data_IF_966385461075
#
_entry.id   IF_966385461075
#
_cell.length_a   1.000
_cell.length_b   1.000
_cell.length_c   1.000
_cell.angle_alpha   90.00
_cell.angle_beta   90.00
_cell.angle_gamma   90.00
#
_symmetry.space_group_name_H-M   'P 1'
#
loop_
_entity.id
_entity.type
_entity.pdbx_description
1 polymer ?
#
# COMPACT_ATOMS: atom_id res chain seq x y z
N UNK A 1 2.33 16.29 -25.19
CA UNK A 1 3.33 15.13 -25.30
C UNK A 1 4.66 15.07 -24.73
N UNK A 2 4.61 14.53 -23.29
CA UNK A 2 5.30 14.60 -22.54
C UNK A 2 5.96 13.02 -22.35
N UNK A 3 7.17 12.40 -22.14
CA UNK A 3 8.23 11.46 -22.45
C UNK A 3 7.10 10.10 -21.00
N UNK A 4 6.04 9.55 -21.27
CA UNK A 4 6.22 8.42 -20.68
C UNK A 4 7.25 7.32 -21.83
N UNK A 5 7.91 6.94 -20.79
CA UNK A 5 8.82 5.35 -21.11
C UNK A 5 10.22 5.14 -20.89
N UNK A 6 10.40 5.74 -19.38
CA UNK A 6 11.99 4.85 -18.68
C UNK A 6 11.95 4.38 -17.49
N UNK A 7 10.30 4.75 -16.88
CA UNK A 7 10.70 4.59 -15.51
C UNK A 7 10.17 3.17 -15.18
N UNK A 8 11.26 2.07 -14.30
CA UNK A 8 11.40 1.44 -13.85
C UNK A 8 10.97 0.98 -12.03
N UNK A 9 9.98 1.97 -12.19
CA UNK A 9 9.16 1.85 -10.64
C UNK A 9 7.66 1.77 -11.09
N UNK A 10 7.09 1.09 -10.13
CA UNK A 10 5.62 0.18 -10.28
C UNK A 10 5.31 0.73 -8.79
N UNK A 11 3.90 1.29 -8.84
CA UNK A 11 2.99 1.22 -7.82
C UNK A 11 1.95 0.34 -7.85
N UNK A 12 1.57 -0.57 -7.02
CA UNK A 12 0.66 -1.66 -7.02
C UNK A 12 -0.35 -0.88 -5.42
N UNK A 13 -2.27 -0.34 -6.26
CA UNK A 13 -2.67 -0.25 -4.80
C UNK A 13 -3.90 -1.03 -4.64
N UNK A 14 -3.92 -1.81 -3.65
CA UNK A 14 -4.75 -2.83 -3.60
C UNK A 14 -5.35 -3.01 -1.88
N UNK A 15 -6.69 -2.56 -1.25
CA UNK A 15 -6.99 -2.83 0.09
C UNK A 15 -6.26 -4.38 0.83
N UNK A 16 -6.11 -5.44 -0.33
CA UNK A 16 -5.75 -6.94 -0.08
C UNK A 16 -4.09 -6.73 0.22
N UNK A 17 -3.70 -5.83 -0.32
CA UNK A 17 -1.86 -5.51 0.11
C UNK A 17 -1.81 -5.94 1.53
N UNK A 18 -2.91 -4.80 2.62
CA UNK A 18 -2.66 -4.87 3.69
C UNK A 18 -2.69 -6.32 4.70
N UNK A 19 -3.77 -7.12 3.69
CA UNK A 19 -3.90 -8.23 4.16
C UNK A 19 -2.65 -9.59 3.84
N UNK A 20 -2.26 -9.13 2.90
CA UNK A 20 -0.88 -9.80 2.18
C UNK A 20 0.48 -9.60 3.17
N UNK A 21 0.51 -8.13 3.51
CA UNK A 21 1.72 -7.69 4.37
C UNK A 21 1.40 -8.27 5.79
N UNK A 22 0.23 -8.16 6.56
CA UNK A 22 -0.01 -9.38 7.72
C UNK A 22 0.77 -10.13 7.84
N UNK A 23 1.34 -11.11 6.85
CA UNK A 23 2.16 -12.08 6.82
C UNK A 23 3.01 -12.29 6.24
N UNK A 24 4.46 -12.43 6.70
CA UNK A 24 5.67 -11.90 5.85
C UNK A 24 6.02 -12.63 4.90
N UNK A 25 5.32 -13.82 4.39
CA UNK A 25 5.27 -14.58 3.16
C UNK A 25 4.65 -14.14 1.98
N UNK A 26 3.55 -13.90 2.68
CA UNK A 26 2.38 -13.42 1.62
C UNK A 26 2.34 -12.55 0.22
N UNK A 27 3.41 -11.51 0.88
CA UNK A 27 3.46 -10.90 -0.10
C UNK A 27 4.70 -11.15 -1.27
N UNK A 28 5.67 -11.57 -0.71
CA UNK A 28 7.02 -12.09 -1.15
C UNK A 28 6.34 -13.24 -2.25
N UNK A 29 5.67 -14.39 -2.05
CA UNK A 29 5.05 -15.00 -2.66
C UNK A 29 4.47 -14.46 -3.80
N UNK A 30 3.22 -13.73 -3.88
CA UNK A 30 2.37 -12.90 -4.41
C UNK A 30 3.35 -12.25 -5.85
N UNK A 31 4.48 -11.37 -5.07
CA UNK A 31 5.43 -10.59 -5.90
C UNK A 31 6.32 -11.63 -7.25
N UNK A 32 6.40 -12.86 -6.25
CA UNK A 32 7.31 -13.56 -7.31
C UNK A 32 6.22 -14.23 -8.42
N UNK A 33 5.25 -14.62 -8.21
CA UNK A 33 4.42 -15.45 -8.85
C UNK A 33 3.95 -14.03 -9.83
N UNK A 34 3.64 -13.04 -9.39
CA UNK A 34 2.40 -12.09 -10.52
C UNK A 34 3.69 -11.22 -11.25
N UNK A 35 5.05 -10.40 -9.96
CA UNK A 35 5.48 -9.30 -10.48
C UNK A 35 6.71 -10.01 -11.32
N UNK A 36 7.70 -11.01 -10.93
CA UNK A 36 8.59 -11.11 -11.37
C UNK A 36 8.64 -11.60 -12.76
N UNK A 37 7.35 -12.49 -13.25
CA UNK A 37 7.43 -12.63 -14.46
C UNK A 37 7.59 -11.98 -15.30
N UNK A 38 7.29 -10.53 -15.35
CA UNK A 38 7.77 -9.68 -16.08
C UNK A 38 9.16 -8.97 -16.12
N UNK A 39 9.96 -9.49 -14.93
CA UNK A 39 11.64 -8.91 -15.10
C UNK A 39 12.16 -9.16 -13.86
N UNK A 40 13.10 -9.21 -12.97
CA UNK A 40 13.77 -9.03 -11.31
C UNK A 40 13.33 -8.25 -11.03
N UNK A 41 12.75 -8.39 -9.56
CA UNK A 41 12.43 -6.95 -8.43
C UNK A 41 14.20 -6.71 -8.21
N UNK A 42 14.77 -5.45 -8.28
CA UNK A 42 15.18 -5.10 -7.29
C UNK A 42 14.93 -4.49 -5.97
N UNK A 43 14.21 -3.84 -6.37
CA UNK A 43 13.61 -3.64 -4.42
C UNK A 43 12.03 -3.79 -4.81
N UNK A 44 11.58 -3.95 -3.33
CA UNK A 44 10.09 -3.37 -3.16
C UNK A 44 9.81 -2.72 -1.32
N UNK A 45 8.58 -2.21 -1.22
CA UNK A 45 8.33 -1.22 -0.17
C UNK A 45 6.76 -1.04 -0.02
N UNK A 46 6.42 -1.21 1.24
CA UNK A 46 4.75 -1.58 1.49
C UNK A 46 4.83 0.12 1.78
N UNK A 47 3.71 0.89 1.17
CA UNK A 47 3.83 2.25 1.44
C UNK A 47 2.24 2.26 2.91
N UNK A 48 2.74 2.36 4.06
CA UNK A 48 1.67 2.82 4.81
C UNK A 48 0.72 1.46 5.45
N UNK A 49 -0.01 2.24 5.91
CA UNK A 49 -1.57 1.10 6.28
C UNK A 49 -2.61 0.75 4.89
N UNK A 50 -2.22 1.30 3.96
CA UNK A 50 -2.95 1.89 2.75
C UNK A 50 -3.50 0.64 1.80
N UNK A 51 -2.65 -0.72 1.68
CA UNK A 51 -2.72 -1.49 0.57
C UNK A 51 -2.16 -0.58 -0.41
N UNK A 52 -0.59 -0.34 -0.51
CA UNK A 52 -0.27 0.56 -1.21
C UNK A 52 1.54 -0.07 -1.35
N UNK A 53 1.62 -0.82 -2.38
CA UNK A 53 3.63 -1.07 -2.25
C UNK A 53 4.09 -0.59 -3.67
N UNK A 54 5.31 -0.20 -3.55
CA UNK A 54 6.31 -0.17 -4.61
C UNK A 54 7.25 -0.45 -5.23
N UNK A 55 7.04 -0.81 -6.45
CA UNK A 55 8.10 -1.85 -6.20
C UNK A 55 8.97 -1.92 -7.60
N UNK A 56 10.47 -1.77 -7.77
CA UNK A 56 11.48 -1.16 -8.47
C UNK A 56 12.15 -3.00 -9.27
N UNK A 57 11.52 -2.63 -10.68
CA UNK A 57 12.39 -4.16 -11.45
C UNK A 57 12.95 -3.24 -12.29
N UNK A 58 14.27 -4.58 -12.11
CA UNK A 58 15.68 -4.21 -12.97
C UNK A 58 15.68 -3.43 -14.65
N UNK A 59 13.78 -3.69 -15.18
CA UNK A 59 14.04 -2.50 -16.27
C UNK A 59 13.01 -2.23 -16.53
N UNK A 60 13.03 -0.95 -17.17
CA UNK A 60 11.79 0.04 -17.56
C UNK A 60 10.81 -0.75 -18.63
N UNK A 61 11.14 -1.67 -19.36
CA UNK A 61 10.17 -2.63 -20.29
C UNK A 61 9.61 -3.44 -19.07
N UNK A 62 9.67 -3.96 -18.05
CA UNK A 62 9.57 -5.17 -17.37
C UNK A 62 8.45 -3.84 -16.41
N UNK A 63 8.63 -3.40 -15.94
CA UNK A 63 7.78 -2.24 -15.24
C UNK A 63 6.24 -1.79 -16.36
N UNK A 64 6.99 -1.63 -17.38
CA UNK A 64 5.28 -0.94 -17.86
C UNK A 64 4.72 -2.36 -18.56
N UNK A 65 5.34 -3.56 -18.90
CA UNK A 65 4.52 -4.52 -18.98
C UNK A 65 3.89 -5.01 -17.51
N UNK A 66 4.66 -4.91 -16.88
CA UNK A 66 3.78 -5.57 -15.74
C UNK A 66 2.64 -4.54 -15.43
N UNK A 67 2.92 -3.01 -15.55
CA UNK A 67 1.66 -2.27 -15.42
C UNK A 67 0.79 -2.62 -16.06
N UNK A 68 1.01 -2.38 -17.17
CA UNK A 68 -0.42 -3.04 -18.07
C UNK A 68 -0.96 -4.14 -17.80
N UNK A 69 -0.12 -5.41 -17.76
CA UNK A 69 -0.92 -6.40 -17.41
C UNK A 69 -1.80 -6.60 -16.12
N UNK A 70 -1.06 -5.84 -15.03
CA UNK A 70 -1.77 -6.02 -13.75
C UNK A 70 -2.77 -5.06 -13.44
N UNK A 71 -2.80 -3.83 -14.43
CA UNK A 71 -3.82 -2.85 -13.93
C UNK A 71 -5.07 -3.65 -14.13
N UNK A 72 -6.28 -3.69 -12.85
CA UNK A 72 -7.56 -4.55 -12.93
C UNK A 72 -7.66 -5.81 -12.76
N UNK A 73 -6.20 -6.39 -12.65
CA UNK A 73 -5.78 -8.04 -12.43
C UNK A 73 -6.14 -8.17 -10.59
N UNK A 74 -6.87 -8.92 -10.44
CA UNK A 74 -7.37 -9.35 -9.00
C UNK A 74 -6.26 -9.82 -8.57
N UNK A 75 -5.90 -9.29 -7.24
CA UNK A 75 -5.08 -9.64 -6.02
C UNK A 75 -5.48 -10.94 -5.33
N UNK A 76 -5.98 -10.78 -4.33
CA UNK A 76 -6.77 -11.80 -3.69
C UNK A 76 -8.42 -11.75 -3.71
N UNK A 77 -9.14 -10.66 -3.51
CA UNK A 77 -10.46 -10.53 -3.45
C UNK A 77 -10.97 -9.16 -4.58
N UNK A 78 -9.79 -8.28 -4.36
CA UNK A 78 -10.49 -6.62 -5.56
C UNK A 78 -9.65 -7.19 -6.33
N UNK A 79 -9.90 -6.08 -7.08
CA UNK A 79 -9.06 -5.56 -8.82
C UNK A 79 -7.36 -4.83 -7.92
N UNK A 80 -6.37 -4.78 -8.36
CA UNK A 80 -5.29 -4.18 -8.51
C UNK A 80 -5.02 -3.12 -9.22
N UNK A 81 -4.93 -1.81 -8.64
CA UNK A 81 -4.12 -1.10 -9.48
C UNK A 81 -3.00 -0.83 -9.72
N UNK A 82 -2.44 -0.51 -11.20
CA UNK A 82 -0.72 -0.79 -11.70
C UNK A 82 -0.48 0.20 -12.17
N UNK A 83 0.35 1.40 -11.30
CA UNK A 83 0.70 2.71 -12.26
C UNK A 83 2.32 2.48 -12.06
N UNK A 84 2.69 3.61 -13.09
CA UNK A 84 4.09 3.69 -13.52
C UNK A 84 4.59 4.74 -12.28
N UNK A 85 5.42 4.89 -11.33
CA UNK A 85 6.15 5.75 -10.62
C UNK A 85 7.41 6.60 -11.61
N UNK A 86 7.28 8.15 -11.41
CA UNK A 86 8.80 8.30 -11.88
C UNK A 86 9.95 8.04 -11.07
N UNK A 87 9.40 8.24 -9.69
CA UNK A 87 10.32 7.81 -8.68
C UNK A 87 10.26 6.98 -7.69
N UNK A 88 11.44 6.24 -7.08
CA UNK A 88 10.68 5.36 -6.02
C UNK A 88 10.86 5.77 -4.70
N UNK A 89 9.33 5.98 -3.92
CA UNK A 89 9.49 6.24 -2.44
C UNK A 89 10.49 6.26 -1.88
N UNK A 90 11.19 7.08 -1.16
CA UNK A 90 12.03 7.07 -0.35
C UNK A 90 11.47 7.30 1.10
N UNK A 91 12.75 7.21 2.03
CA UNK A 91 12.00 7.42 3.58
C UNK A 91 11.29 8.94 3.80
N UNK A 92 12.24 9.74 2.97
CA UNK A 92 11.70 11.62 3.38
C UNK A 92 10.03 12.13 2.45
N UNK A 93 10.03 10.86 1.40
CA UNK A 93 9.29 10.81 0.24
C UNK A 93 7.77 10.73 1.37
N UNK A 94 8.10 9.48 2.20
CA UNK A 94 7.12 8.74 3.05
C UNK A 94 6.73 9.23 4.26
N UNK A 95 8.04 9.94 5.29
CA UNK A 95 7.68 11.00 6.01
C UNK A 95 6.68 11.76 5.90
N UNK A 96 6.92 12.14 4.69
CA UNK A 96 6.05 13.45 4.04
C UNK A 96 5.02 13.38 3.83
N UNK A 97 4.03 12.23 3.13
CA UNK A 97 3.32 11.49 2.92
C UNK A 97 2.28 11.51 4.39
N UNK A 98 3.32 10.02 5.42
CA UNK A 98 2.25 10.28 6.66
C UNK A 98 2.18 11.48 7.20
N UNK A 99 3.14 12.30 7.40
CA UNK A 99 2.54 13.33 7.98
C UNK A 99 1.67 14.18 7.25
N UNK A 100 1.52 14.36 5.88
CA UNK A 100 0.19 14.91 5.28
C UNK A 100 -0.72 14.29 5.95
N UNK A 101 -1.15 12.64 5.90
CA UNK A 101 -1.85 11.95 6.17
C UNK A 101 -2.32 12.26 7.80
N UNK A 102 -1.16 12.06 8.54
CA UNK A 102 -1.33 12.47 9.70
C UNK A 102 -2.13 13.86 9.87
N UNK A 103 -1.78 15.04 9.26
CA UNK A 103 -2.78 16.02 9.42
C UNK A 103 -3.80 15.79 8.95
N UNK A 104 -4.04 15.19 8.22
CA UNK A 104 -5.54 14.88 7.04
C UNK A 104 -6.63 14.04 8.08
N UNK A 105 -5.29 12.88 9.07
CA UNK A 105 -6.57 12.27 9.77
C UNK A 105 -6.17 12.14 11.01
N UNK A 106 -5.86 13.80 11.31
CA UNK A 106 -5.86 14.48 12.88
C UNK A 106 -7.68 14.91 12.21
N UNK A 107 -8.59 14.08 12.52
CA UNK A 107 -9.21 13.93 13.46
C UNK A 107 -8.46 13.95 14.92
N UNK A 108 -8.17 14.79 15.68
CA UNK A 108 -7.98 15.54 16.70
C UNK A 108 -8.63 16.46 16.90
N UNK A 109 -10.04 16.91 16.20
CA UNK A 109 -10.66 17.53 16.23
C UNK A 109 -11.41 17.29 17.52
N UNK A 110 -12.23 18.35 18.66
CA UNK A 110 -13.25 18.10 19.50
C UNK A 110 -14.01 16.62 19.29
N UNK A 111 -15.11 16.91 17.85
CA UNK A 111 -15.44 16.00 17.61
C UNK A 111 -15.35 13.98 17.86
N UNK A 112 -13.30 14.06 17.47
CA UNK A 112 -12.78 12.68 17.49
C UNK A 112 -12.32 12.44 19.35
N UNK A 113 -12.38 13.70 19.94
CA UNK A 113 -11.86 13.39 21.28
C UNK A 113 -12.98 13.02 22.15
N UNK A 114 -14.54 13.56 21.81
CA UNK A 114 -15.88 13.13 22.37
C UNK A 114 -15.77 11.66 21.61
N UNK A 115 -15.62 11.75 20.27
CA UNK A 115 -16.01 9.93 19.42
C UNK A 115 -15.02 8.85 20.61
N UNK A 116 -14.02 9.21 20.80
CA UNK A 116 -12.92 8.40 21.98
C UNK A 116 -13.41 8.29 23.19
N UNK A 117 -13.78 9.52 23.52
CA UNK A 117 -14.17 9.48 25.09
C UNK A 117 -15.71 8.90 25.33
N UNK A 118 -16.41 8.73 24.18
CA UNK A 118 -17.78 8.14 24.44
C UNK A 118 -17.43 6.76 23.94
N UNK A 119 -16.49 5.60 23.20
CA UNK A 119 -16.11 5.06 23.05
C UNK A 119 -15.48 4.03 24.51
N UNK A 120 -15.25 5.40 25.12
CA UNK A 120 -14.06 4.35 26.51
C UNK A 120 -14.98 4.38 27.59
N UNK A 121 -15.88 5.09 27.53
CA UNK A 121 -17.05 4.87 28.89
C UNK A 121 -17.49 3.43 28.28
N UNK A 122 -18.24 3.37 27.06
CA UNK A 122 -19.13 2.55 26.52
C UNK A 122 -17.97 1.24 27.11
N UNK A 123 -17.12 0.85 26.51
CA UNK A 123 -16.07 -0.39 26.93
C UNK A 123 -15.72 -0.52 28.77
N UNK A 124 -15.84 0.26 29.26
CA UNK A 124 -15.74 0.66 30.61
C UNK A 124 -17.09 -0.33 31.42
N UNK A 125 -18.15 -0.47 30.82
CA UNK A 125 -19.79 -0.71 31.08
C UNK A 125 -19.69 -2.11 30.98
N UNK A 126 -18.44 -2.78 29.87
CA UNK A 126 -18.90 -3.99 29.50
C UNK A 126 -18.44 -5.01 30.53
N UNK A 127 -19.14 -6.09 30.78
CA UNK A 127 -18.75 -6.91 31.92
C UNK A 127 -17.66 -7.56 31.40
N UNK A 128 -16.60 -7.56 32.06
CA UNK A 128 -15.22 -8.39 31.82
C UNK A 128 -15.52 -9.77 31.85
N UNK A 129 -14.92 -9.98 30.72
CA UNK A 129 -15.00 -11.32 29.31
C UNK A 129 -14.70 -12.46 30.57
N UNK A 130 -15.78 -13.35 30.30
CA UNK A 130 -15.79 -14.43 30.95
C UNK A 130 -15.08 -15.31 30.08
N UNK A 131 -14.19 -16.18 31.69
CA UNK A 131 -13.12 -17.19 31.44
C UNK A 131 -13.51 -18.08 31.33
#
# INVERSE_FOLDING_TARGET
GGGAGSSRHLLLECPDISLLAATPGMMEAWMREHVNRFGAISSYRLLGSYGSVAVSLESPHAAASAAHALDGATMLLRPVSATLLSDFPDDEHLQSAGQALAMRTVGGGPAYLEAMGALWRELRELPPPVR
#
